data_IF_292328103156
#
_entry.id   IF_292328103156
#
_cell.length_a   1.000
_cell.length_b   1.000
_cell.length_c   1.000
_cell.angle_alpha   90.00
_cell.angle_beta   90.00
_cell.angle_gamma   90.00
#
_symmetry.space_group_name_H-M   'P 1'
#
loop_
_entity.id
_entity.type
_entity.pdbx_description
1 polymer ?
#
# COMPACT_ATOMS: atom_id res chain seq x y z
N UNK A 1 -35.90 -13.81 46.15
CA UNK A 1 -36.21 -13.00 44.80
C UNK A 1 -35.02 -12.53 44.37
N UNK A 2 -33.63 -12.63 45.24
CA UNK A 2 -32.27 -11.56 44.83
C UNK A 2 -31.27 -12.33 44.38
N UNK A 3 -31.55 -13.93 44.41
CA UNK A 3 -30.23 -14.63 43.56
C UNK A 3 -30.18 -14.55 41.82
N UNK A 4 -31.36 -14.23 41.30
CA UNK A 4 -31.68 -14.22 40.09
C UNK A 4 -31.31 -13.08 38.87
N UNK A 5 -31.32 -11.65 39.76
CA UNK A 5 -30.62 -10.77 39.15
C UNK A 5 -29.26 -10.67 38.47
N UNK A 6 -28.49 -11.07 39.49
CA UNK A 6 -26.95 -10.76 39.83
C UNK A 6 -26.49 -11.30 38.48
N UNK A 7 -26.63 -12.54 38.45
CA UNK A 7 -26.17 -13.86 37.35
C UNK A 7 -26.59 -13.30 35.94
N UNK A 8 -27.47 -12.74 35.57
CA UNK A 8 -27.86 -12.13 34.60
C UNK A 8 -27.03 -10.75 33.81
N UNK A 9 -26.46 -10.15 35.06
CA UNK A 9 -25.31 -8.37 34.79
C UNK A 9 -24.30 -9.09 34.66
N UNK A 10 -23.53 -10.46 34.87
CA UNK A 10 -21.92 -10.97 34.69
C UNK A 10 -21.84 -11.94 33.33
N UNK A 11 -23.51 -11.58 33.18
CA UNK A 11 -23.01 -12.32 31.25
C UNK A 11 -22.43 -10.70 29.92
N UNK A 12 -22.96 -10.12 30.70
CA UNK A 12 -23.40 -8.63 29.62
C UNK A 12 -21.58 -8.22 29.78
N UNK A 13 -20.90 -8.33 30.63
CA UNK A 13 -19.70 -7.80 30.43
C UNK A 13 -18.67 -8.39 30.10
N UNK A 14 -18.51 -9.47 29.63
CA UNK A 14 -17.14 -10.28 28.72
C UNK A 14 -16.99 -10.58 27.36
N UNK A 15 -17.84 -9.32 26.87
CA UNK A 15 -18.02 -9.25 24.81
C UNK A 15 -17.24 -7.61 24.94
N UNK A 16 -16.54 -7.12 26.26
CA UNK A 16 -16.12 -5.78 25.83
C UNK A 16 -14.90 -5.20 25.41
N UNK A 17 -14.03 -6.50 25.66
CA UNK A 17 -12.12 -5.60 24.94
C UNK A 17 -11.47 -6.69 24.74
N UNK A 18 -11.81 -6.86 23.10
CA UNK A 18 -10.74 -7.14 22.53
C UNK A 18 -10.89 -6.53 20.84
N UNK A 19 -11.21 -5.01 21.08
CA UNK A 19 -10.96 -4.36 19.79
C UNK A 19 -9.53 -3.76 19.76
N UNK A 20 -8.99 -5.38 19.40
CA UNK A 20 -7.23 -5.21 18.65
C UNK A 20 -7.40 -4.35 17.95
N UNK A 21 -6.35 -2.62 18.45
CA UNK A 21 -6.16 -1.73 17.11
C UNK A 21 -6.02 -2.23 15.44
N UNK A 22 -6.96 -2.05 14.75
CA UNK A 22 -6.57 -2.49 13.67
C UNK A 22 -5.44 -1.74 13.20
N UNK A 23 -4.21 -2.09 13.20
CA UNK A 23 -2.64 -1.40 12.80
C UNK A 23 -3.15 -1.40 11.22
N UNK A 24 -3.21 0.02 10.81
CA UNK A 24 -3.43 0.54 9.58
C UNK A 24 -2.02 -0.10 8.90
N UNK A 25 -2.02 -1.48 8.11
CA UNK A 25 -0.95 -1.69 7.29
C UNK A 25 -1.06 -0.69 5.91
N UNK A 26 -0.15 0.11 6.19
CA UNK A 26 0.58 0.79 4.77
C UNK A 26 1.40 0.14 3.67
N UNK A 27 0.81 0.44 2.67
CA UNK A 27 2.41 -0.38 1.80
C UNK A 27 3.26 0.85 1.42
N UNK A 28 4.42 0.72 1.04
CA UNK A 28 5.61 1.81 0.72
C UNK A 28 5.55 1.05 -0.78
N UNK A 29 5.43 2.45 -1.85
CA UNK A 29 5.31 2.03 -2.97
C UNK A 29 5.09 3.34 -3.71
N UNK A 30 5.66 3.25 -4.68
CA UNK A 30 5.67 4.56 -6.11
C UNK A 30 4.01 4.35 -6.84
N UNK A 31 3.27 5.46 -6.27
CA UNK A 31 1.58 5.78 -7.07
C UNK A 31 2.05 6.81 -8.29
N UNK A 32 1.03 6.90 -8.93
CA UNK A 32 0.93 7.04 -10.23
C UNK A 32 -0.21 7.99 -10.21
N UNK A 33 0.01 9.11 -10.91
CA UNK A 33 -1.19 10.01 -10.89
C UNK A 33 -0.88 10.86 -12.37
N UNK A 34 -2.37 11.46 -13.11
CA UNK A 34 -2.46 12.03 -13.41
C UNK A 34 -2.90 13.65 -13.06
N UNK A 35 -2.76 14.91 -14.36
CA UNK A 35 -2.59 16.35 -13.73
C UNK A 35 -3.45 16.56 -15.06
N UNK A 36 -4.75 17.28 -14.23
CA UNK A 36 -5.71 18.12 -15.41
C UNK A 36 -6.30 18.89 -14.66
N UNK A 37 -6.22 20.33 -15.15
CA UNK A 37 -6.50 21.44 -14.88
C UNK A 37 -5.38 22.09 -13.20
N UNK A 38 -4.52 21.46 -12.97
CA UNK A 38 -3.39 22.14 -11.90
C UNK A 38 -3.72 20.95 -10.48
N UNK A 39 -4.98 20.14 -10.69
CA UNK A 39 -5.82 19.19 -9.68
C UNK A 39 -4.85 17.59 -10.19
N UNK A 40 -4.14 16.82 -8.70
CA UNK A 40 -3.58 15.21 -9.23
C UNK A 40 -4.70 14.50 -8.97
N UNK A 41 -4.81 13.28 -9.66
CA UNK A 41 -6.27 12.48 -10.02
C UNK A 41 -5.35 11.13 -9.74
N UNK A 42 -5.59 10.18 -9.13
CA UNK A 42 -5.13 8.80 -9.13
C UNK A 42 -4.84 7.86 -10.15
N UNK A 43 -4.16 7.47 -10.95
CA UNK A 43 -3.98 6.68 -12.33
C UNK A 43 -4.99 5.72 -11.95
N UNK A 44 -5.86 5.32 -13.27
CA UNK A 44 -6.53 4.43 -13.33
C UNK A 44 -6.28 3.16 -13.73
N UNK A 45 -5.25 3.32 -14.48
CA UNK A 45 -4.60 2.80 -15.63
C UNK A 45 -3.04 2.66 -15.19
N UNK A 46 -2.45 1.86 -15.03
CA UNK A 46 -0.95 1.76 -14.99
C UNK A 46 -0.07 2.23 -15.93
N UNK A 47 1.32 2.94 -15.52
CA UNK A 47 2.08 3.51 -16.77
C UNK A 47 2.68 2.46 -18.38
N UNK A 48 2.85 1.20 -17.73
CA UNK A 48 2.91 0.49 -19.01
C UNK A 48 1.47 0.99 -19.96
N UNK A 49 0.82 1.31 -19.88
CA UNK A 49 -0.44 0.55 -20.56
C UNK A 49 -1.23 2.48 -20.97
N UNK A 50 -0.76 3.03 -20.35
CA UNK A 50 -1.17 4.48 -20.46
C UNK A 50 -0.29 5.68 -21.61
N UNK A 51 -0.85 5.80 -22.51
CA UNK A 51 -0.31 6.48 -23.58
C UNK A 51 -0.72 8.68 -23.04
N UNK A 52 -0.07 9.12 -22.68
CA UNK A 52 -0.09 10.24 -23.10
C UNK A 52 -0.45 10.50 -23.91
N UNK A 53 -1.29 12.35 -23.75
CA UNK A 53 -0.69 13.28 -25.21
C UNK A 53 0.21 14.03 -25.13
N UNK A 54 0.40 14.42 -25.88
CA UNK A 54 1.17 15.98 -26.33
C UNK A 54 0.96 16.86 -25.18
N UNK A 55 1.41 17.69 -24.03
CA UNK A 55 1.34 18.58 -22.96
C UNK A 55 0.63 18.14 -21.62
N UNK A 56 0.98 16.76 -21.81
CA UNK A 56 0.60 16.29 -20.68
C UNK A 56 1.15 15.57 -19.37
N UNK A 57 0.94 16.35 -18.39
CA UNK A 57 1.78 16.06 -16.54
C UNK A 57 1.46 14.97 -15.97
N UNK A 58 2.01 14.47 -15.92
CA UNK A 58 2.18 13.24 -15.06
C UNK A 58 2.55 13.25 -14.33
N UNK A 59 3.11 12.76 -13.12
CA UNK A 59 3.23 11.88 -11.74
C UNK A 59 3.58 10.65 -10.88
N UNK A 60 4.65 10.72 -10.76
CA UNK A 60 5.11 9.84 -9.68
C UNK A 60 5.14 9.98 -8.12
N UNK A 61 4.94 9.23 -7.29
CA UNK A 61 4.96 9.93 -5.90
C UNK A 61 5.33 8.54 -4.96
N UNK A 62 6.45 8.17 -4.04
CA UNK A 62 6.67 7.27 -3.55
C UNK A 62 6.74 8.05 -2.18
N UNK A 63 5.74 7.25 -1.46
CA UNK A 63 5.25 6.98 -0.12
C UNK A 63 4.72 6.01 0.80
N UNK A 64 4.05 5.95 1.59
CA UNK A 64 3.41 4.85 2.61
C UNK A 64 2.15 5.19 2.92
N UNK A 65 1.16 4.69 2.23
CA UNK A 65 -0.25 4.78 1.37
C UNK A 65 -1.30 3.56 2.22
N UNK A 66 -2.46 3.61 2.40
CA UNK A 66 -3.05 1.92 2.88
C UNK A 66 -4.02 1.59 1.71
N UNK A 67 -4.01 2.31 1.17
CA UNK A 67 -4.44 1.98 -0.07
C UNK A 67 -4.77 3.40 -1.18
N UNK A 68 -5.12 3.51 -2.71
CA UNK A 68 -5.49 4.24 -3.41
C UNK A 68 -6.57 5.54 -3.09
N UNK A 69 -7.20 5.13 -2.41
CA UNK A 69 -8.18 6.14 -2.04
C UNK A 69 -7.27 6.97 -0.68
N UNK A 70 -6.33 6.59 -0.12
CA UNK A 70 -5.41 7.38 1.05
C UNK A 70 -4.03 8.14 0.16
N UNK A 71 -4.05 7.65 -0.69
CA UNK A 71 -2.56 7.33 -1.54
C UNK A 71 -1.99 9.14 -1.27
N UNK A 72 -0.79 8.98 -0.99
CA UNK A 72 -0.39 10.65 -0.97
C UNK A 72 -0.18 11.00 -2.32
N UNK A 73 -0.57 12.39 -2.42
CA UNK A 73 -0.23 13.07 -4.38
C UNK A 73 0.92 13.79 -3.92
N UNK A 74 1.63 13.32 -5.27
CA UNK A 74 2.63 14.52 -5.81
C UNK A 74 2.74 16.00 -5.11
N UNK A 75 3.96 16.36 -4.71
CA UNK A 75 3.91 17.54 -4.14
C UNK A 75 4.36 18.65 -4.94
N UNK A 76 4.08 19.93 -5.36
CA UNK A 76 4.40 21.05 -5.98
C UNK A 76 3.37 21.26 -7.38
N UNK A 77 4.16 22.46 -7.62
CA UNK A 77 2.83 22.85 -8.89
C UNK A 77 3.09 23.49 -10.31
N UNK A 78 3.88 22.71 -10.50
CA UNK A 78 4.41 23.07 -11.56
C UNK A 78 3.56 22.73 -12.87
N UNK A 79 3.54 23.17 -13.83
CA UNK A 79 2.43 22.94 -15.37
C UNK A 79 3.35 22.47 -16.35
N UNK A 80 2.44 22.01 -17.38
CA UNK A 80 3.58 21.79 -18.60
C UNK A 80 4.26 22.89 -19.41
N UNK A 81 3.73 23.87 -19.14
CA UNK A 81 4.63 25.10 -19.83
C UNK A 81 5.65 25.38 -18.77
N UNK A 82 5.45 25.41 -17.84
CA UNK A 82 6.75 25.46 -16.70
C UNK A 82 7.75 24.22 -16.71
N UNK A 83 7.53 23.16 -16.98
CA UNK A 83 8.20 21.99 -17.24
C UNK A 83 9.12 21.78 -18.56
N UNK A 84 8.39 22.36 -19.36
CA UNK A 84 8.83 21.75 -21.03
C UNK A 84 9.14 23.23 -21.68
N UNK A 85 9.33 24.30 -20.85
CA UNK A 85 9.64 25.76 -21.30
C UNK A 85 10.53 26.09 -22.30
N UNK A 86 11.57 25.17 -22.10
CA UNK A 86 12.69 24.76 -23.08
C UNK A 86 13.23 23.81 -24.34
N UNK A 87 11.54 23.08 -24.41
CA UNK A 87 11.90 21.72 -24.82
C UNK A 87 10.92 22.05 -26.16
N UNK A 88 11.66 21.93 -27.89
CA UNK A 88 10.82 22.51 -28.93
C UNK A 88 9.99 21.39 -28.93
N UNK A 89 8.91 21.24 -29.95
CA UNK A 89 8.13 20.26 -30.04
C UNK A 89 8.64 19.42 -31.69
N UNK A 90 8.70 18.18 -31.91
CA UNK A 90 9.23 17.31 -33.07
C UNK A 90 8.30 17.03 -33.54
N UNK A 91 8.30 16.74 -34.73
CA UNK A 91 7.41 15.91 -35.85
C UNK A 91 7.34 14.76 -34.90
N UNK A 92 6.40 13.86 -35.57
CA UNK A 92 6.23 12.67 -34.95
C UNK A 92 6.11 12.05 -33.87
N UNK A 93 6.80 13.07 -32.33
CA UNK A 93 6.72 12.99 -31.18
C UNK A 93 5.80 14.13 -30.60
N UNK A 94 5.77 13.58 -29.10
CA UNK A 94 4.90 14.14 -28.11
C UNK A 94 6.16 14.45 -26.49
N UNK A 95 5.74 15.73 -26.30
CA UNK A 95 6.57 16.45 -24.72
C UNK A 95 5.40 16.06 -23.76
N UNK A 96 6.04 15.03 -22.84
CA UNK A 96 4.96 14.73 -21.56
C UNK A 96 6.12 15.24 -20.09
N UNK A 97 5.31 15.84 -19.35
CA UNK A 97 6.33 16.36 -18.15
C UNK A 97 5.79 15.24 -16.91
N UNK A 98 6.59 15.22 -16.41
CA UNK A 98 6.41 14.00 -15.37
C UNK A 98 7.51 15.05 -14.06
N UNK A 99 6.37 15.12 -12.94
CA UNK A 99 6.90 15.56 -11.82
C UNK A 99 6.87 14.29 -10.81
N UNK A 100 8.59 13.88 -10.20
CA UNK A 100 8.92 12.57 -10.24
C UNK A 100 9.69 13.09 -8.25
N UNK A 101 8.41 13.03 -7.56
CA UNK A 101 8.38 13.07 -5.94
C UNK A 101 9.08 11.51 -5.41
N UNK A 102 10.11 12.02 -5.02
CA UNK A 102 10.57 10.01 -4.50
C UNK A 102 10.78 10.43 -2.66
N UNK A 103 9.78 11.25 -2.06
CA UNK A 103 9.16 11.08 -1.00
C UNK A 103 9.76 12.07 -0.12
N UNK A 104 9.38 12.16 1.37
CA UNK A 104 10.21 12.61 2.43
C UNK A 104 10.48 12.00 3.49
N UNK A 105 11.95 11.92 4.08
CA UNK A 105 12.45 11.23 5.14
C UNK A 105 11.37 9.91 5.94
N UNK A 106 10.45 10.23 5.90
CA UNK A 106 8.95 9.38 6.53
C UNK A 106 8.67 8.04 5.39
N UNK A 107 8.57 8.22 4.33
CA UNK A 107 8.55 7.32 3.48
C UNK A 107 9.33 6.67 3.31
N UNK A 108 10.40 6.75 3.06
CA UNK A 108 12.14 6.22 3.40
C UNK A 108 12.47 4.65 3.80
N UNK A 109 12.56 4.17 2.58
CA UNK A 109 13.02 2.96 3.69
C UNK A 109 14.31 2.96 4.68
N UNK A 110 14.68 2.21 5.49
CA UNK A 110 15.39 2.24 6.73
C UNK A 110 16.47 2.50 6.16
N UNK A 111 17.46 3.85 6.32
CA UNK A 111 18.66 3.83 6.47
C UNK A 111 18.83 4.59 4.99
N UNK A 112 17.83 4.42 4.07
CA UNK A 112 17.75 5.64 2.90
C UNK A 112 17.47 6.91 3.35
N UNK A 113 17.65 7.69 1.99
CA UNK A 113 17.56 8.98 2.03
C UNK A 113 16.85 9.54 0.57
N UNK A 114 16.00 9.85 0.18
CA UNK A 114 15.17 10.19 -0.53
C UNK A 114 15.94 11.48 -1.46
N UNK A 115 16.15 11.37 -3.10
CA UNK A 115 16.55 12.05 -3.47
C UNK A 115 15.73 13.49 -3.65
N UNK A 116 15.65 14.56 -3.73
CA UNK A 116 15.04 15.66 -3.98
C UNK A 116 14.51 15.53 -5.54
N UNK A 117 13.15 16.28 -4.92
CA UNK A 117 12.06 16.02 -5.62
C UNK A 117 12.28 16.77 -7.52
N UNK A 118 12.00 16.41 -8.30
CA UNK A 118 12.81 17.05 -9.40
C UNK A 118 11.19 16.71 -10.77
N UNK A 119 11.61 17.89 -11.97
CA UNK A 119 10.52 17.88 -13.16
C UNK A 119 11.57 17.62 -14.59
N UNK A 120 11.12 16.87 -15.18
CA UNK A 120 11.54 16.35 -16.17
C UNK A 120 10.42 16.69 -17.45
N UNK A 121 11.15 17.09 -18.74
CA UNK A 121 10.61 16.86 -19.70
C UNK A 121 10.75 15.73 -20.73
N UNK A 122 10.41 14.78 -21.36
CA UNK A 122 10.67 14.15 -22.03
C UNK A 122 10.07 14.54 -23.36
N UNK A 123 10.92 13.84 -24.37
CA UNK A 123 10.35 14.15 -25.70
C UNK A 123 10.37 12.93 -26.58
N UNK A 124 9.16 11.91 -26.62
CA UNK A 124 8.82 10.44 -27.13
C UNK A 124 8.08 10.23 -28.40
N UNK A 125 8.63 9.10 -28.96
CA UNK A 125 7.36 8.84 -29.97
C UNK A 125 5.78 9.06 -29.28
N UNK A 126 4.55 8.62 -30.49
CA UNK A 126 3.36 9.77 -29.92
C UNK A 126 2.45 8.33 -29.36
N UNK A 127 3.33 6.91 -29.74
CA UNK A 127 2.44 5.74 -29.37
C UNK A 127 2.94 5.65 -28.04
N UNK A 128 3.96 6.17 -27.56
CA UNK A 128 5.01 5.49 -26.53
C UNK A 128 4.03 6.14 -25.00
N UNK A 129 3.94 4.54 -24.21
CA UNK A 129 3.80 4.82 -22.82
C UNK A 129 4.15 5.55 -22.30
N UNK A 130 3.64 6.01 -21.25
CA UNK A 130 4.24 6.41 -19.05
C UNK A 130 5.55 5.88 -19.18
N UNK A 131 5.45 4.89 -18.83
CA UNK A 131 6.89 3.51 -18.83
C UNK A 131 8.02 4.03 -19.30
N UNK A 132 7.72 4.41 -21.09
CA UNK A 132 8.46 4.52 -22.21
C UNK A 132 8.87 5.84 -21.60
N UNK A 133 7.95 7.25 -21.44
CA UNK A 133 8.01 8.16 -21.01
C UNK A 133 9.57 8.51 -19.62
N UNK A 134 9.06 7.62 -18.70
CA UNK A 134 9.76 7.78 -17.84
C UNK A 134 11.14 7.08 -17.88
N UNK A 135 11.31 6.04 -18.62
CA UNK A 135 12.37 5.47 -18.59
C UNK A 135 13.18 6.26 -19.69
N UNK A 136 12.57 7.25 -20.20
CA UNK A 136 13.76 8.23 -21.68
C UNK A 136 14.67 8.93 -20.54
N UNK A 137 14.04 9.13 -19.41
CA UNK A 137 14.30 10.71 -18.30
C UNK A 137 14.83 10.63 -17.11
N UNK A 138 14.10 9.07 -16.43
CA UNK A 138 14.54 9.03 -15.01
C UNK A 138 15.21 7.80 -14.70
N UNK A 139 15.83 6.95 -15.76
CA UNK A 139 16.71 5.56 -15.45
C UNK A 139 17.43 5.61 -14.18
N UNK A 140 18.14 4.81 -13.70
CA UNK A 140 18.07 3.08 -14.14
C UNK A 140 16.47 3.07 -12.62
N UNK A 141 15.32 2.17 -13.92
CA UNK A 141 14.49 1.82 -13.27
C UNK A 141 14.48 0.74 -13.34
N UNK A 142 13.71 0.22 -12.14
CA UNK A 142 13.16 -1.67 -11.08
C UNK A 142 11.96 -1.57 -11.75
N UNK A 143 11.33 -2.61 -11.76
CA UNK A 143 10.53 -3.67 -11.73
C UNK A 143 10.10 -5.26 -11.51
N UNK A 144 9.17 -5.25 -10.47
CA UNK A 144 9.25 -6.75 -10.23
C UNK A 144 8.60 -7.44 -11.62
N UNK A 145 7.91 -8.72 -10.43
CA UNK A 145 7.86 -9.88 -12.02
C UNK A 145 6.61 -9.73 -12.14
N UNK A 146 5.84 -8.70 -11.03
CA UNK A 146 4.61 -8.25 -11.75
C UNK A 146 4.35 -6.63 -12.37
N UNK A 147 4.96 -6.08 -13.14
CA UNK A 147 5.79 -5.28 -13.09
C UNK A 147 5.45 -3.88 -12.10
N UNK A 148 5.56 -4.24 -11.11
CA UNK A 148 5.11 -2.94 -10.02
C UNK A 148 6.66 -2.06 -10.46
N UNK A 149 6.39 -1.10 -10.56
CA UNK A 149 7.40 -0.06 -10.39
C UNK A 149 7.78 -0.03 -9.21
N UNK A 150 9.40 -0.17 -8.72
CA UNK A 150 9.90 -0.62 -7.56
C UNK A 150 10.90 0.57 -7.34
N UNK A 151 11.68 1.11 -8.19
CA UNK A 151 12.51 2.04 -8.30
C UNK A 151 12.33 3.16 -9.30
N UNK A 152 12.80 4.58 -9.24
CA UNK A 152 13.31 5.27 -9.88
C UNK A 152 14.35 5.76 -10.07
N UNK A 153 15.48 6.17 -10.82
CA UNK A 153 16.65 6.56 -10.55
C UNK A 153 17.22 5.75 -9.39
N UNK A 154 17.97 4.53 -9.25
CA UNK A 154 17.69 3.62 -8.56
C UNK A 154 17.32 3.62 -7.32
N UNK A 155 16.22 4.13 -6.90
CA UNK A 155 15.53 5.01 -5.36
C UNK A 155 13.98 4.22 -5.45
N UNK A 156 13.62 3.57 -4.06
CA UNK A 156 14.56 3.01 -3.33
C UNK A 156 16.12 1.63 -4.00
N UNK A 157 17.04 1.65 -2.96
CA UNK A 157 17.78 1.13 -3.32
C UNK A 157 17.31 -0.42 -2.98
N UNK A 158 16.26 -0.72 -2.63
CA UNK A 158 15.71 -1.74 -1.34
C UNK A 158 14.11 -2.24 -1.90
N UNK A 159 13.67 -3.04 -1.95
CA UNK A 159 12.15 -2.86 -2.21
C UNK A 159 11.38 -2.66 -2.77
N UNK A 160 9.96 -3.09 -2.98
CA UNK A 160 8.90 -2.87 -3.62
C UNK A 160 7.94 -3.52 -3.26
N UNK A 161 7.20 -2.57 -2.46
CA UNK A 161 5.55 -2.79 -2.09
C UNK A 161 5.62 -3.16 -0.81
N UNK A 162 6.55 -3.29 0.31
CA UNK A 162 6.45 -3.90 1.26
C UNK A 162 5.25 -3.16 2.30
N UNK A 163 4.41 -4.26 2.97
CA UNK A 163 3.67 -3.77 3.85
C UNK A 163 4.90 -2.91 5.17
N UNK A 164 4.48 -1.95 5.45
CA UNK A 164 5.15 -1.43 6.81
C UNK A 164 3.65 -1.64 8.18
N UNK A 165 4.57 -2.09 9.17
CA UNK A 165 3.56 -2.27 9.97
C UNK A 165 3.53 -0.68 10.70
N UNK A 166 2.42 -0.57 10.94
CA UNK A 166 2.37 0.83 11.87
C UNK A 166 3.28 0.72 12.95
N UNK A 167 4.04 1.26 12.89
CA UNK A 167 4.91 1.54 14.37
C UNK A 167 4.49 2.48 14.99
N UNK A 168 3.81 2.35 16.05
CA UNK A 168 3.22 2.70 17.66
C UNK A 168 4.84 2.89 17.71
N UNK A 169 4.93 4.43 18.55
CA UNK A 169 6.41 5.18 18.91
C UNK A 169 5.88 4.52 20.38
N UNK A 170 7.53 3.71 21.30
CA UNK A 170 7.37 3.80 22.39
C UNK A 170 6.87 1.90 22.76
N UNK A 171 7.82 1.16 22.62
CA UNK A 171 8.35 0.46 23.73
C UNK A 171 9.85 0.20 23.66
N UNK A 172 10.15 0.75 24.87
CA UNK A 172 12.03 0.97 25.04
C UNK A 172 11.94 -0.59 25.58
N UNK A 173 13.13 -0.87 24.91
CA UNK A 173 13.92 -2.37 25.81
C UNK A 173 14.12 -2.41 26.52
N UNK A 174 13.27 -3.65 27.10
CA UNK A 174 13.10 -4.15 28.62
C UNK A 174 13.85 -5.94 28.01
N UNK A 175 15.04 -5.90 29.06
CA UNK A 175 15.96 -6.70 28.91
C UNK A 175 15.36 -8.43 28.87
N UNK A 176 15.42 -9.10 28.00
CA UNK A 176 15.37 -10.45 28.89
C UNK A 176 15.39 -10.83 29.95
N UNK A 177 14.92 -12.03 30.38
CA UNK A 177 15.74 -13.35 31.59
C UNK A 177 15.15 -14.31 30.38
N UNK A 178 16.37 -15.26 30.22
CA UNK A 178 15.96 -16.79 29.68
C UNK A 178 15.31 -17.29 31.17
N UNK A 179 14.35 -18.07 30.84
CA UNK A 179 14.62 -19.94 31.28
C UNK A 179 12.91 -20.12 30.53
N UNK A 180 13.57 -21.76 30.47
CA UNK A 180 12.44 -22.82 29.75
C UNK A 180 11.05 -22.95 30.42
N UNK A 181 9.88 -22.95 29.59
CA UNK A 181 9.06 -23.73 29.50
C UNK A 181 8.45 -23.70 28.57
N UNK A 182 8.37 -24.81 27.62
CA UNK A 182 6.76 -25.02 27.21
C UNK A 182 5.60 -25.47 27.24
N UNK A 183 4.58 -24.66 27.54
CA UNK A 183 3.03 -24.32 28.12
C UNK A 183 2.64 -24.43 26.81
N UNK A 184 1.50 -25.20 26.91
CA UNK A 184 0.61 -25.79 25.50
C UNK A 184 -0.37 -24.78 25.06
N UNK A 185 0.14 -24.63 23.82
CA UNK A 185 -0.70 -22.51 23.24
C UNK A 185 -2.59 -23.78 23.51
N UNK A 186 -2.61 -22.43 24.13
CA UNK A 186 -3.92 -22.43 24.28
C UNK A 186 -4.76 -22.57 23.49
N UNK A 187 -4.42 -21.77 22.40
CA UNK A 187 -4.81 -21.69 20.86
C UNK A 187 -4.95 -22.67 20.13
N UNK A 188 -4.69 -23.88 20.49
CA UNK A 188 -3.99 -24.77 19.50
C UNK A 188 -5.60 -25.91 20.41
N UNK A 189 -5.63 -25.99 21.33
CA UNK A 189 -6.59 -26.57 22.16
C UNK A 189 -7.96 -26.19 22.01
N UNK A 190 -8.29 -25.15 21.97
CA UNK A 190 -9.51 -24.21 21.11
C UNK A 190 -10.13 -24.46 19.60
N UNK A 191 -8.43 -23.91 18.97
CA UNK A 191 -9.13 -25.07 17.70
C UNK A 191 -9.32 -26.07 17.64
N UNK A 192 -8.99 -26.75 17.91
CA UNK A 192 -9.41 -28.79 17.71
C UNK A 192 -10.96 -28.64 18.70
N UNK A 193 -10.63 -27.99 19.49
CA UNK A 193 -12.33 -27.85 20.05
C UNK A 193 -13.49 -27.69 19.41
N UNK A 194 -13.56 -26.40 18.60
CA UNK A 194 -14.05 -25.66 17.66
C UNK A 194 -14.23 -27.00 16.51
N UNK A 195 -13.37 -27.38 15.86
CA UNK A 195 -13.18 -28.52 14.92
C UNK A 195 -14.30 -29.68 15.61
N UNK A 196 -14.27 -30.05 16.75
CA UNK A 196 -15.15 -30.88 17.23
C UNK A 196 -16.54 -30.99 17.35
N UNK A 197 -16.93 -29.74 17.76
CA UNK A 197 -18.27 -29.17 17.79
C UNK A 197 -19.00 -29.55 16.45
N UNK A 198 -17.70 -28.75 15.53
CA UNK A 198 -18.83 -28.76 14.36
C UNK A 198 -18.79 -30.05 13.68
N UNK A 199 -17.77 -30.72 13.58
CA UNK A 199 -17.77 -32.34 12.96
C UNK A 199 -19.17 -33.10 14.19
N UNK A 200 -19.70 -32.66 15.19
CA UNK A 200 -20.57 -33.58 15.68
C UNK A 200 -22.41 -32.60 15.39
N UNK A 201 -21.81 -31.38 15.57
CA UNK A 201 -22.98 -31.00 14.58
C UNK A 201 -23.78 -30.76 13.23
N UNK A 202 -22.92 -31.72 12.24
CA UNK A 202 -22.48 -31.76 11.08
C UNK A 202 -23.42 -33.50 10.49
N UNK A 203 -22.60 -34.14 12.04
CA UNK A 203 -23.19 -35.52 11.88
C UNK A 203 -25.13 -35.65 12.56
N UNK A 204 -24.89 -34.89 13.11
CA UNK A 204 -26.61 -34.46 13.81
C UNK A 204 -27.48 -34.27 12.87
N UNK A 205 -27.03 -33.40 12.23
CA UNK A 205 -27.65 -32.37 10.98
C UNK A 205 -27.74 -33.51 10.06
N UNK A 206 -26.91 -33.95 9.71
CA UNK A 206 -26.74 -35.16 8.33
C UNK A 206 -27.99 -36.13 8.61
N UNK A 207 -28.25 -37.04 10.26
CA UNK A 207 -28.85 -38.14 10.75
C UNK A 207 -30.25 -37.54 11.17
N UNK A 208 -30.67 -36.19 11.34
CA UNK A 208 -32.11 -36.02 11.16
C UNK A 208 -32.50 -35.52 9.83
N UNK A 209 -31.74 -35.70 8.90
CA UNK A 209 -32.09 -35.42 7.60
C UNK A 209 -32.64 -36.71 6.44
N UNK A 210 -31.62 -37.97 7.63
CA UNK A 210 -32.40 -39.38 7.13
C UNK A 210 -33.10 -39.29 7.62
N UNK A 211 -34.06 -38.37 8.64
CA UNK A 211 -35.48 -39.41 9.65
C UNK A 211 -36.66 -38.43 9.55
N UNK A 212 -36.25 -37.81 8.35
CA UNK A 212 -37.79 -36.83 7.72
C UNK A 212 -38.67 -37.94 6.59
N UNK A 213 -39.82 -37.94 7.22
CA UNK A 213 -40.60 -38.73 6.10
C UNK A 213 -41.21 -37.68 4.86
#
# INVERSE_FOLDING_TARGET
MTRRAVVLSLLTGLFLTAMSPAHATGYRYWSFWDRTAGTWTYATQGPSTTVPSDGDVQGFRFAVSEDSADAVKPRGTASFTAICAHTPARDGHKRVALVIDFGTAADAPSGEKPPASRTECAVTPREATTADVLAAVAGPLRYDSNALLCAIAAYPETGCGEQTSGKAKGAEKAKEPEEKDKGPSVGLLAGLAAVAVLGAAAVWQTRRRRNAP
#
